data_IF_953108845092
#
_entry.id   IF_953108845092
#
_cell.length_a   1.000
_cell.length_b   1.000
_cell.length_c   1.000
_cell.angle_alpha   90.00
_cell.angle_beta   90.00
_cell.angle_gamma   90.00
#
_symmetry.space_group_name_H-M   'P 1'
#
loop_
_entity.id
_entity.type
_entity.pdbx_description
1 polymer ?
#
# COMPACT_ATOMS: atom_id res chain seq x y z
N UNK A 1 19.52 -10.17 -6.76
CA UNK A 1 18.81 -9.20 -6.89
C UNK A 1 17.72 -8.71 -7.10
N UNK A 2 17.58 -8.52 -8.47
CA UNK A 2 16.41 -7.86 -9.29
C UNK A 2 15.56 -8.57 -8.87
N UNK A 3 15.42 -9.87 -9.41
CA UNK A 3 14.39 -11.10 -8.79
C UNK A 3 13.64 -10.92 -6.91
N UNK A 4 14.54 -10.67 -6.42
CA UNK A 4 14.35 -10.63 -4.61
C UNK A 4 13.45 -9.25 -4.64
N UNK A 5 13.99 -8.12 -5.00
CA UNK A 5 13.16 -6.75 -5.24
C UNK A 5 11.62 -7.05 -5.24
N UNK A 6 11.63 -7.99 -6.97
CA UNK A 6 10.50 -7.35 -7.31
C UNK A 6 9.40 -8.25 -6.29
N UNK A 7 9.62 -9.58 -5.78
CA UNK A 7 9.01 -10.42 -5.19
C UNK A 7 9.06 -10.14 -3.49
N UNK A 8 9.87 -9.20 -3.67
CA UNK A 8 10.22 -8.23 -1.44
C UNK A 8 8.73 -7.17 -2.16
N UNK A 9 9.02 -6.57 -3.02
CA UNK A 9 7.58 -5.50 -3.79
C UNK A 9 5.95 -5.75 -4.03
N UNK A 10 6.18 -7.07 -4.06
CA UNK A 10 5.11 -8.07 -4.79
C UNK A 10 4.46 -8.32 -3.00
N UNK A 11 5.12 -9.19 -2.32
CA UNK A 11 5.04 -9.30 -1.42
C UNK A 11 4.24 -8.41 -0.23
N UNK A 12 5.21 -7.03 -0.17
CA UNK A 12 5.02 -6.17 0.46
C UNK A 12 3.57 -5.44 -0.06
N UNK A 13 3.18 -5.19 -1.29
CA UNK A 13 2.33 -4.56 -1.71
C UNK A 13 0.82 -5.32 -0.94
N UNK A 14 0.77 -6.71 -1.39
CA UNK A 14 -0.29 -7.84 -0.72
C UNK A 14 -0.73 -7.59 0.62
N UNK A 15 0.38 -7.89 1.61
CA UNK A 15 0.42 -7.39 2.60
C UNK A 15 0.30 -6.13 3.84
N UNK A 16 0.31 -5.12 2.44
CA UNK A 16 -0.35 -3.84 3.13
C UNK A 16 -1.99 -3.76 2.58
N UNK A 17 -2.27 -4.50 1.65
CA UNK A 17 -3.41 -4.41 0.90
C UNK A 17 -4.83 -5.53 2.39
N UNK A 18 -3.78 -6.45 2.44
CA UNK A 18 -4.44 -7.69 3.82
C UNK A 18 -4.36 -6.60 4.95
N UNK A 19 -3.68 -5.81 5.18
CA UNK A 19 -3.17 -5.18 6.68
C UNK A 19 -4.99 -4.19 6.99
N UNK A 20 -4.95 -3.13 5.64
CA UNK A 20 -5.87 -2.17 5.11
C UNK A 20 -7.21 -2.92 5.29
N UNK A 21 -7.37 -4.00 4.50
CA UNK A 21 -8.87 -4.78 4.83
C UNK A 21 -9.75 -5.23 5.76
N UNK A 22 -8.29 -6.22 6.83
CA UNK A 22 -8.43 -6.36 7.94
C UNK A 22 -8.87 -5.20 8.94
N UNK A 23 -8.19 -4.39 8.80
CA UNK A 23 -8.75 -2.59 9.24
C UNK A 23 -10.12 -2.50 9.23
N UNK A 24 -10.13 -2.37 7.90
CA UNK A 24 -12.25 -2.07 7.34
C UNK A 24 -12.81 -2.86 7.99
N UNK A 25 -12.54 -4.27 8.25
CA UNK A 25 -13.16 -5.17 8.93
C UNK A 25 -13.69 -4.95 10.30
N UNK A 26 -12.48 -4.25 11.20
CA UNK A 26 -12.14 -4.04 12.58
C UNK A 26 -13.27 -2.17 12.61
N UNK A 27 -13.09 -1.54 11.26
CA UNK A 27 -13.90 -0.46 11.58
C UNK A 27 -15.74 -0.60 11.56
N UNK A 28 -16.01 -1.18 10.79
CA UNK A 28 -17.23 -2.12 10.65
C UNK A 28 -18.22 -2.41 11.67
N UNK A 29 -16.83 -3.45 12.42
CA UNK A 29 -17.49 -4.20 13.85
C UNK A 29 -17.42 -3.04 14.37
N UNK A 30 -17.00 -1.90 14.96
CA UNK A 30 -16.57 -0.91 15.48
C UNK A 30 -17.55 0.51 14.59
N UNK A 31 -18.46 -0.04 14.35
CA UNK A 31 -19.37 1.24 13.84
C UNK A 31 -20.79 0.56 14.41
N UNK A 32 -21.09 -0.67 13.84
CA UNK A 32 -22.05 -1.68 14.74
C UNK A 32 -21.91 -2.00 16.14
N UNK A 33 -20.95 -2.15 16.96
CA UNK A 33 -21.08 -2.14 18.27
C UNK A 33 -20.59 -1.22 19.13
N UNK A 34 -19.96 -0.48 18.18
CA UNK A 34 -20.37 1.44 19.10
C UNK A 34 -20.74 1.85 19.06
N UNK A 35 -20.99 3.17 20.25
CA UNK A 35 -21.68 4.26 20.81
C UNK A 35 -21.19 5.71 20.44
N UNK A 36 -22.03 6.40 19.60
CA UNK A 36 -21.78 7.84 19.75
C UNK A 36 -20.55 8.26 19.02
N UNK A 37 -19.54 8.46 19.93
CA UNK A 37 -18.27 8.68 19.77
C UNK A 37 -17.55 7.94 18.83
N UNK A 38 -17.77 6.27 19.57
CA UNK A 38 -16.63 5.30 18.13
C UNK A 38 -17.19 4.96 16.95
N UNK A 39 -18.86 5.59 16.28
CA UNK A 39 -19.12 5.44 14.95
C UNK A 39 -18.60 6.53 14.14
N UNK A 40 -18.47 7.40 14.95
CA UNK A 40 -17.90 8.59 14.26
C UNK A 40 -15.88 8.58 14.27
N UNK A 41 -15.56 8.00 14.56
CA UNK A 41 -14.14 7.28 14.72
C UNK A 41 -13.86 6.59 13.75
N UNK A 42 -15.10 5.12 13.51
CA UNK A 42 -14.98 4.49 12.43
C UNK A 42 -15.47 4.95 11.07
N UNK A 43 -15.84 5.74 11.14
CA UNK A 43 -16.42 6.46 9.89
C UNK A 43 -15.18 7.24 9.54
N UNK A 44 -14.56 7.94 10.01
CA UNK A 44 -13.34 9.03 9.73
C UNK A 44 -12.14 7.83 9.60
N UNK A 45 -12.18 6.63 9.77
CA UNK A 45 -10.92 5.82 10.14
C UNK A 45 -10.83 5.18 8.63
N UNK A 46 -12.22 4.45 8.39
CA UNK A 46 -12.92 4.03 6.76
C UNK A 46 -12.37 4.77 5.56
N UNK A 47 -12.81 6.00 5.66
CA UNK A 47 -12.37 6.90 4.57
C UNK A 47 -11.43 7.38 4.56
N UNK A 48 -10.21 7.42 6.21
CA UNK A 48 -8.65 7.15 5.84
C UNK A 48 -8.41 6.01 4.65
N UNK A 49 -8.70 5.48 5.47
CA UNK A 49 -7.97 3.75 4.74
C UNK A 49 -8.30 3.86 3.56
N UNK A 50 -9.32 4.04 2.80
CA UNK A 50 -9.92 4.05 1.18
C UNK A 50 -8.79 5.22 0.49
N UNK A 51 -8.95 6.58 1.02
CA UNK A 51 -7.86 7.63 0.90
C UNK A 51 -6.33 6.89 0.73
N UNK A 52 -5.79 6.25 1.81
CA UNK A 52 -5.02 5.74 1.73
C UNK A 52 -4.14 4.51 0.69
N UNK A 53 -5.33 3.89 0.49
CA UNK A 53 -4.96 2.47 -0.49
C UNK A 53 -5.21 3.29 -1.94
N UNK A 54 -6.04 4.13 -2.43
CA UNK A 54 -6.16 4.98 -3.32
C UNK A 54 -4.59 5.63 -3.54
N UNK A 55 -4.28 6.22 -2.84
CA UNK A 55 -2.53 6.64 -2.62
C UNK A 55 -1.74 5.52 -2.63
N UNK A 56 -1.75 4.73 -2.43
CA UNK A 56 -0.72 3.88 -2.35
C UNK A 56 -0.83 2.88 -3.88
N UNK A 57 -1.98 2.57 -4.78
CA UNK A 57 -2.08 1.91 -5.73
C UNK A 57 -1.51 3.12 -6.63
N UNK A 58 -2.16 4.25 -7.03
CA UNK A 58 -1.66 5.34 -7.23
C UNK A 58 -0.03 6.00 -7.40
N UNK A 59 0.74 5.59 -6.47
CA UNK A 59 2.05 5.66 -6.05
C UNK A 59 2.91 4.95 -6.30
N UNK A 60 2.05 3.77 -6.19
CA UNK A 60 3.12 2.43 -6.68
C UNK A 60 3.13 1.91 -8.24
N UNK A 61 1.89 2.80 -9.21
CA UNK A 61 2.30 2.51 -10.29
C UNK A 61 3.16 4.04 -10.84
N UNK A 62 3.25 4.95 -10.07
CA UNK A 62 4.11 6.33 -10.37
C UNK A 62 5.48 5.39 -10.04
N UNK A 63 5.77 5.35 -9.27
CA UNK A 63 7.37 4.77 -8.47
C UNK A 63 7.61 3.91 -9.77
N UNK A 64 6.59 3.10 -10.18
CA UNK A 64 7.02 1.80 -10.94
C UNK A 64 7.91 2.56 -12.26
N UNK A 65 6.95 3.57 -13.17
CA UNK A 65 6.97 3.69 -13.77
C UNK A 65 8.05 4.75 -13.58
N UNK A 66 8.35 6.00 -12.99
CA UNK A 66 9.82 6.20 -12.41
C UNK A 66 11.07 5.65 -12.53
N UNK A 67 11.25 4.40 -11.40
CA UNK A 67 11.76 3.32 -11.72
C UNK A 67 12.10 2.77 -12.89
N UNK A 68 11.15 2.47 -13.90
CA UNK A 68 11.27 1.73 -14.92
C UNK A 68 11.99 2.83 -16.44
N UNK A 69 11.27 4.34 -16.15
CA UNK A 69 11.93 5.38 -16.80
C UNK A 69 13.09 6.19 -16.41
N UNK A 70 13.63 5.51 -15.48
CA UNK A 70 15.30 6.01 -14.88
C UNK A 70 16.53 5.22 -15.53
N UNK A 71 17.46 5.76 -16.35
CA UNK A 71 18.28 4.94 -17.01
C UNK A 71 19.06 4.46 -16.03
N UNK A 72 19.18 4.38 -14.58
CA UNK A 72 19.87 3.54 -13.93
C UNK A 72 19.84 2.09 -13.82
N UNK A 73 18.56 1.80 -14.36
CA UNK A 73 18.88 0.29 -14.54
C UNK A 73 19.38 -0.48 -15.35
N UNK A 74 19.67 0.55 -16.52
CA UNK A 74 20.40 0.21 -18.09
C UNK A 74 21.96 0.55 -18.01
N UNK A 75 22.37 0.87 -16.53
CA UNK A 75 24.08 1.04 -16.30
C UNK A 75 24.74 -0.06 -16.44
N UNK A 76 25.30 -1.35 -17.09
CA UNK A 76 25.75 -1.75 -17.22
C UNK A 76 27.06 -2.03 -16.13
N UNK A 77 27.51 -0.87 -15.58
CA UNK A 77 28.97 -0.23 -14.88
C UNK A 77 28.33 -0.81 -13.14
N UNK A 78 27.62 -0.95 -13.04
CA UNK A 78 27.24 -1.08 -11.31
C UNK A 78 27.50 -2.37 -10.88
N UNK A 79 26.77 -3.50 -11.86
CA UNK A 79 27.08 -4.89 -11.67
C UNK A 79 28.12 -5.15 -12.00
N UNK A 80 29.16 -4.72 -11.09
CA UNK A 80 31.02 -5.14 -10.89
C UNK A 80 30.72 -6.98 -11.41
N UNK A 81 31.59 -6.87 -12.44
CA UNK A 81 32.56 -7.82 -13.04
C UNK A 81 32.87 -9.23 -11.51
#
# INVERSE_FOLDING_TARGET
>A
LRSAIDVGFKRAFVAIADANITTLIAAVVLYFFGTGSIKGFALTLSIGILASMFTAITVTRWLLHLVAGSNLVRNQKLYGA
#
